data_IF_589868763190
#
_entry.id   IF_589868763190
#
_cell.length_a   1.000
_cell.length_b   1.000
_cell.length_c   1.000
_cell.angle_alpha   90.00
_cell.angle_beta   90.00
_cell.angle_gamma   90.00
#
_symmetry.space_group_name_H-M   'P 1'
#
loop_
_entity.id
_entity.type
_entity.pdbx_description
1 polymer ?
#
# COMPACT_ATOMS: atom_id res chain seq x y z
N UNK A 1 -47.14 -8.87 -9.15
CA UNK A 1 -46.11 -9.05 -7.35
C UNK A 1 -44.93 -9.11 -8.48
N UNK A 2 -43.89 -7.78 -8.72
CA UNK A 2 -42.89 -8.33 -9.62
C UNK A 2 -41.91 -7.45 -9.57
N UNK A 3 -41.85 -6.08 -8.64
CA UNK A 3 -41.14 -5.05 -8.29
C UNK A 3 -39.72 -5.07 -7.37
N UNK A 4 -40.02 -6.37 -6.72
CA UNK A 4 -39.49 -6.82 -5.66
C UNK A 4 -37.72 -7.23 -5.96
N UNK A 5 -38.28 -7.83 -6.94
CA UNK A 5 -36.72 -8.83 -7.61
C UNK A 5 -35.50 -7.84 -8.22
N UNK A 6 -36.21 -6.34 -8.25
CA UNK A 6 -35.08 -5.72 -9.56
C UNK A 6 -34.54 -5.05 -8.43
N UNK A 7 -34.97 -4.36 -6.88
CA UNK A 7 -34.24 -3.68 -6.01
C UNK A 7 -32.73 -4.63 -5.60
N UNK A 8 -33.63 -5.81 -5.29
CA UNK A 8 -32.42 -6.37 -4.40
C UNK A 8 -31.37 -6.85 -5.62
N UNK A 9 -31.09 -7.00 -6.55
CA UNK A 9 -29.95 -7.22 -7.80
C UNK A 9 -29.31 -6.14 -7.96
N UNK A 10 -30.25 -4.35 -7.94
CA UNK A 10 -29.39 -3.35 -8.05
C UNK A 10 -28.30 -2.96 -6.38
N UNK A 11 -29.30 -3.14 -5.48
CA UNK A 11 -28.29 -2.79 -4.19
C UNK A 11 -27.07 -3.82 -4.30
N UNK A 12 -26.97 -5.12 -4.67
CA UNK A 12 -25.87 -6.05 -4.75
C UNK A 12 -24.53 -5.32 -5.77
N UNK A 13 -25.37 -5.24 -7.14
CA UNK A 13 -24.05 -4.52 -7.42
C UNK A 13 -23.51 -3.32 -7.19
N UNK A 14 -23.92 -2.51 -6.14
CA UNK A 14 -23.58 -1.24 -6.47
C UNK A 14 -22.45 -1.48 -4.74
N UNK A 15 -22.67 -2.57 -4.09
CA UNK A 15 -21.87 -2.65 -2.87
C UNK A 15 -20.41 -3.28 -3.56
N UNK A 16 -20.48 -4.42 -4.54
CA UNK A 16 -19.49 -4.83 -5.20
C UNK A 16 -18.31 -3.54 -6.16
N UNK A 17 -18.97 -2.71 -7.16
CA UNK A 17 -19.03 -1.90 -6.87
C UNK A 17 -17.92 -1.04 -6.07
N UNK A 18 -18.74 -0.62 -5.37
CA UNK A 18 -17.56 0.43 -4.73
C UNK A 18 -16.36 -0.32 -3.49
N UNK A 19 -16.69 -1.83 -3.71
CA UNK A 19 -15.19 -2.89 -3.10
C UNK A 19 -14.24 -2.65 -3.74
N UNK A 20 -14.82 -2.87 -5.05
CA UNK A 20 -13.77 -3.41 -6.57
C UNK A 20 -12.85 -1.78 -6.23
N UNK A 21 -13.44 -0.22 -6.54
CA UNK A 21 -13.17 0.75 -6.47
C UNK A 21 -11.82 0.89 -5.28
N UNK A 22 -13.14 0.58 -3.79
CA UNK A 22 -11.53 1.12 -2.88
C UNK A 22 -10.67 -0.14 -3.06
N UNK A 23 -10.67 -1.42 -3.42
CA UNK A 23 -9.54 -2.11 -3.70
C UNK A 23 -8.77 -1.34 -4.23
N UNK A 24 -8.68 -1.53 -5.36
CA UNK A 24 -8.15 -0.34 -6.47
C UNK A 24 -7.63 0.59 -6.44
N UNK A 25 -8.14 1.83 -5.49
CA UNK A 25 -7.49 2.29 -4.88
C UNK A 25 -5.99 2.31 -3.90
N UNK A 26 -6.57 1.36 -3.25
CA UNK A 26 -5.29 0.63 -2.01
C UNK A 26 -4.27 0.10 -2.84
N UNK A 27 -4.41 -0.64 -3.68
CA UNK A 27 -3.51 -1.29 -4.75
C UNK A 27 -2.87 -0.10 -5.52
N UNK A 28 -3.41 0.31 -5.85
CA UNK A 28 -2.53 1.74 -6.52
C UNK A 28 -1.76 2.70 -5.25
N UNK A 29 -2.18 2.56 -4.16
CA UNK A 29 -1.70 3.28 -2.93
C UNK A 29 -0.31 2.61 -2.91
N UNK A 30 -0.30 1.04 -2.78
CA UNK A 30 0.54 0.39 -2.45
C UNK A 30 2.06 0.46 -3.71
N UNK A 31 1.45 0.56 -4.66
CA UNK A 31 2.20 0.41 -5.53
C UNK A 31 3.37 1.66 -5.86
N UNK A 32 2.53 2.52 -5.69
CA UNK A 32 3.39 4.13 -5.41
C UNK A 32 4.13 3.68 -3.99
N UNK A 33 3.85 3.54 -2.92
CA UNK A 33 4.84 3.18 -1.92
C UNK A 33 5.64 2.45 -2.09
N UNK A 34 5.48 1.03 -2.61
CA UNK A 34 6.72 -0.10 -3.38
C UNK A 34 7.46 1.34 -4.33
N UNK A 35 7.18 1.96 -5.02
CA UNK A 35 7.64 2.79 -5.88
C UNK A 35 8.73 3.06 -4.93
N UNK A 36 8.33 3.81 -4.37
CA UNK A 36 9.31 5.23 -3.44
C UNK A 36 10.42 4.46 -2.66
N UNK A 37 9.92 2.95 -2.04
CA UNK A 37 10.82 2.02 -1.31
C UNK A 37 12.40 1.59 -2.12
N UNK A 38 11.94 1.32 -3.49
CA UNK A 38 12.59 0.56 -4.30
C UNK A 38 13.52 1.85 -4.88
N UNK A 39 13.10 2.89 -5.38
CA UNK A 39 14.38 3.93 -5.39
C UNK A 39 14.78 4.77 -4.23
N UNK A 40 14.34 4.27 -2.95
CA UNK A 40 15.31 4.31 -1.80
C UNK A 40 16.21 3.44 -1.22
N UNK A 41 15.76 2.48 -2.49
CA UNK A 41 17.04 1.46 -1.73
C UNK A 41 18.05 1.56 -3.19
N UNK A 42 17.59 1.71 -4.24
CA UNK A 42 18.72 1.54 -5.38
C UNK A 42 19.47 2.97 -5.25
N UNK A 43 19.16 3.88 -4.60
CA UNK A 43 19.75 5.07 -4.31
C UNK A 43 21.11 5.11 -3.15
N UNK A 44 20.37 4.31 -2.01
CA UNK A 44 20.93 4.27 -1.01
C UNK A 44 21.95 2.36 -0.21
N UNK A 45 21.22 1.81 -0.83
CA UNK A 45 21.62 0.49 -0.77
C UNK A 45 20.54 0.17 0.67
N UNK A 46 19.74 -1.01 0.75
CA UNK A 46 18.86 -1.77 1.47
C UNK A 46 19.08 -1.87 2.84
N UNK A 47 20.14 -1.64 3.35
CA UNK A 47 20.76 -1.36 5.33
C UNK A 47 20.30 -0.14 5.19
N UNK A 48 21.03 0.96 4.46
CA UNK A 48 20.89 2.63 4.77
C UNK A 48 19.45 3.26 4.55
N UNK A 49 18.47 2.52 3.44
CA UNK A 49 17.03 2.98 3.22
C UNK A 49 16.47 2.48 4.16
N UNK A 50 16.23 1.12 5.00
CA UNK A 50 16.07 0.93 5.85
C UNK A 50 16.11 1.85 7.40
N UNK A 51 16.87 2.02 7.49
CA UNK A 51 17.67 3.25 8.59
C UNK A 51 17.03 4.56 8.32
N UNK A 52 17.23 4.76 7.21
CA UNK A 52 16.34 6.37 6.48
C UNK A 52 14.56 6.17 6.42
N UNK A 53 14.03 5.39 6.24
CA UNK A 53 12.87 5.09 5.94
C UNK A 53 12.28 5.09 7.92
N UNK A 54 13.25 4.21 8.59
CA UNK A 54 12.17 4.20 9.82
C UNK A 54 12.46 5.31 10.93
N UNK A 55 13.58 6.31 10.92
CA UNK A 55 13.88 6.97 11.41
C UNK A 55 13.02 8.05 10.99
N UNK A 56 12.78 8.62 9.19
CA UNK A 56 11.64 9.88 8.68
C UNK A 56 9.91 8.84 9.92
N UNK A 57 10.01 7.96 9.62
CA UNK A 57 8.71 7.39 10.00
C UNK A 57 8.30 7.77 11.66
N UNK A 58 9.27 7.28 12.78
CA UNK A 58 9.51 7.75 13.67
C UNK A 58 9.61 9.73 14.10
N UNK A 59 9.79 10.45 13.10
CA UNK A 59 9.58 11.75 13.35
C UNK A 59 8.13 12.52 13.20
N UNK A 60 7.18 11.39 12.03
CA UNK A 60 6.14 12.17 11.57
C UNK A 60 4.91 11.76 12.07
N UNK A 61 4.23 12.39 12.07
CA UNK A 61 2.21 11.89 12.83
C UNK A 61 1.49 11.81 11.94
N UNK A 62 0.24 11.17 12.11
CA UNK A 62 -1.09 11.38 11.67
C UNK A 62 -0.72 10.74 9.65
N UNK A 63 -1.33 10.88 8.95
CA UNK A 63 -1.68 10.75 7.83
C UNK A 63 0.27 10.25 7.34
N UNK A 64 0.76 11.33 7.22
CA UNK A 64 2.38 11.41 6.55
C UNK A 64 3.43 10.18 7.49
N UNK A 65 3.05 10.17 8.75
CA UNK A 65 3.55 9.08 9.74
C UNK A 65 2.70 7.66 9.11
N UNK A 66 1.79 7.33 8.57
CA UNK A 66 1.24 5.92 8.05
C UNK A 66 2.00 5.53 7.01
N UNK A 67 2.10 6.96 6.14
CA UNK A 67 2.77 6.64 4.35
C UNK A 67 4.11 6.09 5.00
N UNK A 68 5.06 7.03 5.48
CA UNK A 68 6.37 6.37 5.58
C UNK A 68 6.63 5.51 6.60
N UNK A 69 5.49 4.93 7.38
CA UNK A 69 5.60 3.40 7.61
C UNK A 69 5.23 2.14 6.52
N UNK A 70 4.37 2.76 6.12
CA UNK A 70 4.36 1.78 4.67
C UNK A 70 5.47 1.75 3.86
N UNK A 71 6.23 3.05 3.73
CA UNK A 71 7.71 2.73 3.06
C UNK A 71 8.22 2.06 3.66
N UNK A 72 8.75 2.07 4.82
CA UNK A 72 9.70 1.39 5.59
C UNK A 72 9.34 0.07 5.83
N UNK A 73 8.02 -0.37 5.90
CA UNK A 73 8.04 -1.90 5.82
C UNK A 73 8.40 -2.80 4.18
N UNK A 74 7.73 -1.77 3.20
CA UNK A 74 8.35 -1.94 2.12
C UNK A 74 9.61 -2.32 1.71
N UNK A 75 10.26 -1.30 1.80
CA UNK A 75 12.17 -1.24 1.92
C UNK A 75 12.80 -2.72 2.58
N UNK A 76 11.91 -3.01 4.39
CA UNK A 76 11.99 -3.95 4.93
C UNK A 76 11.96 -5.46 3.48
N UNK A 77 10.81 -5.70 3.22
CA UNK A 77 10.36 -6.45 2.25
C UNK A 77 11.52 -6.81 0.99
N UNK A 78 11.98 -5.58 0.38
CA UNK A 78 12.56 -5.43 -0.53
C UNK A 78 14.23 -6.13 0.24
N UNK A 79 14.53 -5.66 0.93
CA UNK A 79 15.82 -6.60 2.42
C UNK A 79 15.23 -7.96 2.23
N UNK A 80 14.37 -8.25 2.33
CA UNK A 80 14.39 -9.67 2.75
C UNK A 80 14.22 -10.38 2.01
N UNK A 81 13.75 -10.44 0.37
CA UNK A 81 13.98 -10.57 -0.80
C UNK A 81 14.92 -10.30 -1.21
N UNK A 82 15.69 -9.61 -1.29
CA UNK A 82 17.61 -9.61 -1.30
C UNK A 82 18.09 -10.66 -0.82
N UNK A 83 18.29 -11.28 0.28
CA UNK A 83 18.81 -11.86 1.42
C UNK A 83 18.29 -13.67 0.80
N UNK A 84 17.07 -13.79 0.49
CA UNK A 84 16.65 -14.93 -0.45
C UNK A 84 16.84 -15.12 -1.44
N UNK A 85 17.30 -14.20 -2.85
CA UNK A 85 17.54 -14.38 -4.02
C UNK A 85 19.02 -14.00 -4.36
N UNK A 86 20.00 -13.92 -3.29
CA UNK A 86 21.45 -14.29 -3.65
C UNK A 86 21.96 -15.21 -2.72
#
# INVERSE_FOLDING_TARGET
MQIKALHSLTFQHFDIDLLVECISQRWRYLARVHDVARRLVDKHGASRASDLAKRAAARASGRRGAILRAVAESVNDLMRLDIFYH
#
